data_IF_868023080262
#
_entry.id   IF_868023080262
#
_cell.length_a   1.000
_cell.length_b   1.000
_cell.length_c   1.000
_cell.angle_alpha   90.00
_cell.angle_beta   90.00
_cell.angle_gamma   90.00
#
_symmetry.space_group_name_H-M   'P 1'
#
loop_
_entity.id
_entity.type
_entity.pdbx_description
1 polymer ?
#
# COMPACT_ATOMS: atom_id res chain seq x y z
N UNK A 1 -9.01 -5.43 -2.36
CA UNK A 1 -8.47 -3.90 -2.06
C UNK A 1 -7.72 -3.66 -1.98
N UNK A 2 -7.17 -1.85 -2.17
CA UNK A 2 -5.87 -1.54 -2.72
C UNK A 2 -5.62 -0.87 -1.08
N UNK A 3 -4.30 -0.17 -1.46
CA UNK A 3 -4.08 1.09 -0.40
C UNK A 3 -4.39 2.89 -1.25
N UNK A 4 -4.76 3.29 -0.03
CA UNK A 4 -4.64 4.56 -0.54
C UNK A 4 -3.47 5.18 -1.05
N UNK A 5 -3.45 6.71 -1.88
CA UNK A 5 -1.91 7.03 -2.56
C UNK A 5 -1.05 7.71 -0.69
N UNK A 6 -1.90 8.15 -0.67
CA UNK A 6 -1.70 8.52 1.37
C UNK A 6 -0.36 7.38 1.83
N UNK A 7 -1.21 6.40 1.97
CA UNK A 7 -0.76 4.95 2.54
C UNK A 7 0.35 4.63 1.64
N UNK A 8 0.21 5.00 0.28
CA UNK A 8 1.40 4.33 -0.20
C UNK A 8 2.91 5.08 -0.55
N UNK A 9 2.51 6.77 -0.46
CA UNK A 9 3.56 7.79 -0.34
C UNK A 9 4.46 7.67 1.65
N UNK A 10 3.42 7.08 2.21
CA UNK A 10 4.07 6.87 3.64
C UNK A 10 4.93 5.34 3.50
N UNK A 11 4.22 4.77 3.22
CA UNK A 11 5.28 3.46 3.30
C UNK A 11 6.12 3.54 2.05
N UNK A 12 6.41 4.00 1.12
CA UNK A 12 7.92 4.53 0.03
C UNK A 12 9.16 4.62 1.01
N UNK A 13 9.09 4.07 1.80
CA UNK A 13 10.84 4.81 2.85
C UNK A 13 11.42 3.40 2.94
N UNK A 14 12.84 4.01 2.83
CA UNK A 14 13.67 2.31 2.64
C UNK A 14 13.53 1.70 4.58
N UNK A 15 13.04 2.50 5.27
CA UNK A 15 12.83 1.96 7.00
C UNK A 15 11.72 1.32 6.88
N UNK A 16 10.39 1.19 6.16
CA UNK A 16 8.91 0.62 6.22
C UNK A 16 9.25 -0.37 4.99
N UNK A 17 9.97 -0.48 4.11
CA UNK A 17 10.22 -1.12 3.13
C UNK A 17 10.71 -2.46 3.68
N UNK A 18 12.34 -2.17 4.62
CA UNK A 18 12.26 -3.44 5.06
C UNK A 18 11.87 -4.09 6.34
N UNK A 19 11.04 -3.45 7.09
CA UNK A 19 10.03 -4.15 8.06
C UNK A 19 8.89 -5.16 7.26
N UNK A 20 8.48 -4.59 6.13
CA UNK A 20 7.52 -5.20 5.23
C UNK A 20 7.66 -6.47 4.75
N UNK A 21 9.24 -6.19 3.92
CA UNK A 21 9.67 -7.30 3.73
C UNK A 21 9.69 -8.38 4.43
N UNK A 22 10.08 -7.97 5.80
CA UNK A 22 10.72 -9.11 7.32
C UNK A 22 9.34 -9.72 7.52
N UNK A 23 8.24 -8.84 7.70
CA UNK A 23 6.48 -8.83 8.06
C UNK A 23 6.07 -9.96 7.02
N UNK A 24 6.46 -9.97 5.43
CA UNK A 24 5.88 -10.47 4.30
C UNK A 24 6.63 -12.37 3.75
N UNK A 25 8.09 -11.92 4.78
CA UNK A 25 8.92 -12.76 4.17
C UNK A 25 9.19 -12.67 2.62
N UNK A 26 9.74 -11.61 2.18
CA UNK A 26 9.89 -11.29 1.13
C UNK A 26 11.45 -9.87 0.82
N UNK A 27 11.95 -10.16 -0.35
CA UNK A 27 13.06 -9.25 -0.69
C UNK A 27 12.40 -7.30 -0.30
N UNK A 28 13.20 -6.50 -0.02
CA UNK A 28 12.91 -5.23 -0.42
C UNK A 28 12.83 -4.93 -1.97
N UNK A 29 12.51 -5.24 -2.64
CA UNK A 29 12.63 -5.27 -4.27
C UNK A 29 11.09 -5.71 -4.53
N UNK A 30 11.11 -7.33 -4.10
CA UNK A 30 9.68 -7.50 -4.37
C UNK A 30 8.39 -6.39 -3.61
N UNK A 31 8.96 -5.93 -2.39
CA UNK A 31 8.02 -4.99 -1.85
C UNK A 31 7.85 -3.01 -2.83
N UNK A 32 8.93 -2.68 -3.44
CA UNK A 32 9.20 -2.03 -4.23
C UNK A 32 7.91 -2.68 -5.14
N UNK A 33 8.14 -3.80 -6.09
CA UNK A 33 7.32 -4.03 -6.97
C UNK A 33 6.06 -3.65 -6.57
N UNK A 34 5.61 -4.34 -5.11
CA UNK A 34 4.16 -4.35 -4.72
C UNK A 34 3.69 -2.75 -4.38
N UNK A 35 4.58 -1.97 -3.94
CA UNK A 35 4.09 -0.75 -4.11
C UNK A 35 3.66 0.14 -5.17
N UNK A 36 4.64 -0.05 -6.19
CA UNK A 36 4.63 -0.01 -7.44
C UNK A 36 2.78 -0.34 -8.30
N UNK A 37 2.78 -1.51 -8.11
CA UNK A 37 1.30 -1.91 -8.42
C UNK A 37 0.30 -1.89 -7.76
N UNK A 38 0.39 -1.21 -6.40
CA UNK A 38 -0.60 -0.90 -5.34
C UNK A 38 -1.29 -2.49 -5.23
N UNK A 39 -0.29 -3.43 -5.09
CA UNK A 39 -0.91 -4.81 -4.69
C UNK A 39 -1.54 -5.17 -3.69
N UNK A 40 -2.48 -5.86 -3.72
CA UNK A 40 -3.66 -6.34 -3.11
C UNK A 40 -2.61 -7.08 -2.25
N UNK A 41 -1.64 -7.55 -1.75
CA UNK A 41 -0.35 -8.66 -1.56
C UNK A 41 -0.53 -7.04 0.00
N UNK A 42 -0.38 -5.96 -0.03
CA UNK A 42 -0.25 -5.43 0.73
C UNK A 42 -1.16 -4.86 1.68
N UNK A 43 -2.70 -5.18 1.25
CA UNK A 43 -3.68 -5.56 2.45
C UNK A 43 -3.86 -6.71 3.39
N UNK A 44 -2.93 -7.81 2.96
CA UNK A 44 -2.85 -8.38 3.89
C UNK A 44 -2.54 -8.51 5.41
N UNK A 45 -2.83 -9.13 6.27
CA UNK A 45 -2.92 -8.85 8.04
C UNK A 45 -1.07 -8.58 8.31
N UNK A 46 -0.02 -9.06 7.80
CA UNK A 46 0.89 -9.02 7.96
C UNK A 46 1.79 -7.60 7.45
N UNK A 47 0.78 -7.39 6.11
CA UNK A 47 1.41 -6.04 5.83
C UNK A 47 0.98 -4.82 6.60
N UNK A 48 -0.42 -5.21 6.97
CA UNK A 48 -1.46 -4.31 7.74
C UNK A 48 -0.78 -3.38 8.48
N UNK A 49 -0.71 -4.96 9.60
CA UNK A 49 0.36 -4.20 10.71
C UNK A 49 1.42 -3.81 10.50
N UNK A 50 2.44 -3.53 9.90
CA UNK A 50 3.28 -2.59 9.95
C UNK A 50 2.51 -1.41 8.84
N UNK A 51 2.24 -1.37 8.36
CA UNK A 51 1.69 0.01 8.00
C UNK A 51 1.10 0.48 9.24
N UNK A 52 0.08 0.18 10.10
CA UNK A 52 -0.35 0.53 11.22
C UNK A 52 0.73 1.14 11.90
N UNK A 53 1.54 0.57 12.09
CA UNK A 53 3.18 0.62 13.07
C UNK A 53 3.53 1.90 12.74
N UNK A 54 3.80 2.06 10.99
CA UNK A 54 4.69 3.11 10.64
C UNK A 54 4.01 4.37 10.23
N UNK A 55 2.61 4.04 10.08
CA UNK A 55 2.42 5.36 9.63
C UNK A 55 1.38 6.20 10.75
N UNK A 56 0.63 5.52 11.77
CA UNK A 56 0.06 5.86 12.88
C UNK A 56 -1.70 5.81 12.25
N UNK A 57 -1.61 5.21 10.95
CA UNK A 57 -3.27 5.66 9.66
C UNK A 57 -4.00 4.55 10.36
N UNK A 58 -5.79 4.86 10.55
CA UNK A 58 -6.30 3.74 10.69
C UNK A 58 -6.60 3.39 9.43
N UNK A 59 -7.53 2.11 9.56
CA UNK A 59 -7.82 1.18 8.03
C UNK A 59 -8.37 1.86 7.34
N UNK A 60 -9.21 2.66 7.60
CA UNK A 60 -9.98 3.48 6.57
C UNK A 60 -9.06 4.84 6.04
N UNK A 61 -8.36 5.29 6.51
CA UNK A 61 -7.47 6.06 5.90
C UNK A 61 -6.19 4.85 4.52
N UNK A 62 -6.10 3.59 5.44
CA UNK A 62 -5.08 3.16 4.75
C UNK A 62 -5.57 2.43 3.85
N UNK A 63 -6.77 1.91 3.62
CA UNK A 63 -7.30 1.06 2.33
C UNK A 63 -8.90 1.90 1.96
N UNK A 64 -8.17 2.18 0.52
CA UNK A 64 -9.07 2.40 -0.68
C UNK A 64 -9.98 1.24 -0.83
N UNK A 65 -11.46 1.95 -0.83
CA UNK A 65 -12.58 1.22 -1.13
C UNK A 65 -12.67 1.11 -2.91
N UNK A 66 -12.36 1.83 -3.44
CA UNK A 66 -12.35 2.19 -5.15
C UNK A 66 -13.89 1.06 -5.91
N UNK A 67 -14.81 1.73 -5.79
CA UNK A 67 -15.50 2.01 -6.78
C UNK A 67 -14.79 3.25 -7.30
N UNK A 68 -13.64 3.17 -8.36
CA UNK A 68 -13.57 4.22 -9.20
C UNK A 68 -14.57 3.18 -10.44
N UNK A 69 -15.55 3.92 -11.07
CA UNK A 69 -16.19 4.14 -12.14
C UNK A 69 -15.03 5.05 -12.93
N UNK A 70 -14.58 4.42 -14.05
CA UNK A 70 -13.82 4.99 -15.24
C UNK A 70 -14.25 6.29 -15.69
N UNK A 71 -14.40 7.54 -14.87
CA UNK A 71 -14.12 8.92 -15.34
C UNK A 71 -13.72 8.85 -16.31
N UNK A 72 -13.62 8.43 -18.06
CA UNK A 72 -13.17 8.28 -19.26
C UNK A 72 -13.52 9.88 -19.31
N UNK A 73 -12.69 10.91 -18.95
CA UNK A 73 -12.92 12.47 -19.75
C UNK A 73 -12.38 12.42 -21.03
N UNK A 74 -13.18 12.18 -21.96
CA UNK A 74 -12.96 12.27 -23.51
C UNK A 74 -13.21 14.08 -23.40
N UNK A 75 -12.56 14.45 -23.24
CA UNK A 75 -12.65 16.04 -23.94
C UNK A 75 -12.48 16.08 -25.15
N UNK A 76 -13.59 16.90 -25.72
CA UNK A 76 -13.65 17.49 -26.81
C UNK A 76 -13.36 17.28 -28.40
#
# INVERSE_FOLDING_TARGET
>A
MKLTEAALAAINNKKTRLKLAIAMDLTEGSVIRLIKKNSENLTKAAAMEVIKEETGLSEEEILTSEIISEINVNEG
#
